data_IF_961509534231
#
_entry.id   IF_961509534231
#
_cell.length_a   1.000
_cell.length_b   1.000
_cell.length_c   1.000
_cell.angle_alpha   90.00
_cell.angle_beta   90.00
_cell.angle_gamma   90.00
#
_symmetry.space_group_name_H-M   'P 1'
#
loop_
_entity.id
_entity.type
_entity.pdbx_description
1 polymer ?
#
# COMPACT_ATOMS: atom_id res chain seq x y z
N UNK A 1 9.69 14.52 17.28
CA UNK A 1 8.41 14.83 17.20
C UNK A 1 7.40 16.11 18.23
N UNK A 2 7.21 17.11 16.85
CA UNK A 2 6.04 18.12 17.17
C UNK A 2 4.58 18.00 17.43
N UNK A 3 4.48 18.49 18.40
CA UNK A 3 2.60 18.12 18.97
C UNK A 3 1.65 17.99 17.40
N UNK A 4 2.30 18.70 16.67
CA UNK A 4 1.30 19.02 15.40
C UNK A 4 1.54 17.70 14.56
N UNK A 5 2.61 17.14 14.32
CA UNK A 5 3.01 15.93 13.73
C UNK A 5 2.67 15.04 14.61
N UNK A 6 2.39 14.70 15.75
CA UNK A 6 1.72 13.63 16.38
C UNK A 6 0.27 13.99 16.43
N UNK A 7 -0.47 15.20 16.31
CA UNK A 7 -2.08 15.05 16.31
C UNK A 7 -2.19 14.14 14.70
N UNK A 8 -1.30 14.92 13.65
CA UNK A 8 -1.87 14.48 11.92
C UNK A 8 -1.48 13.17 12.42
N UNK A 9 -0.69 12.33 12.13
CA UNK A 9 -0.12 11.12 12.52
C UNK A 9 -1.26 10.20 13.17
N UNK A 10 -1.41 10.63 14.28
CA UNK A 10 -2.47 9.98 14.55
C UNK A 10 -4.44 9.58 14.29
N UNK A 11 -4.23 11.13 13.55
CA UNK A 11 -5.51 11.56 12.46
C UNK A 11 -5.27 10.26 11.47
N UNK A 12 -4.65 10.37 10.77
CA UNK A 12 -3.86 9.43 9.50
C UNK A 12 -4.36 7.98 9.96
N UNK A 13 -3.35 7.61 11.18
CA UNK A 13 -3.62 6.51 11.40
C UNK A 13 -5.24 5.71 11.78
N UNK A 14 -5.67 6.71 12.50
CA UNK A 14 -7.69 6.34 12.80
C UNK A 14 -8.14 6.13 11.46
N UNK A 15 -8.21 7.00 10.59
CA UNK A 15 -8.55 7.28 9.11
C UNK A 15 -8.53 5.74 8.51
N UNK A 16 -6.84 5.65 8.30
CA UNK A 16 -6.91 3.92 8.03
C UNK A 16 -7.23 2.56 8.56
N UNK A 17 -6.91 3.15 9.91
CA UNK A 17 -7.70 1.32 10.77
C UNK A 17 -9.34 1.30 10.40
N UNK A 18 -9.93 2.69 10.06
CA UNK A 18 -11.61 2.88 10.27
C UNK A 18 -11.48 2.64 8.50
N UNK A 19 -10.66 3.03 7.38
CA UNK A 19 -10.73 2.32 6.16
C UNK A 19 -10.70 0.44 5.85
N UNK A 20 -10.05 0.12 6.89
CA UNK A 20 -9.88 -1.21 6.99
C UNK A 20 -10.72 -1.83 7.64
N UNK A 21 -11.43 -1.61 8.02
CA UNK A 21 -12.00 -1.98 9.01
C UNK A 21 -13.86 -2.14 8.01
N UNK A 22 -13.93 -0.37 7.41
CA UNK A 22 -15.15 -0.55 6.73
C UNK A 22 -14.90 -1.26 5.08
N UNK A 23 -14.03 -1.71 4.58
CA UNK A 23 -13.50 -2.70 3.92
C UNK A 23 -14.22 -4.16 4.27
N UNK A 24 -13.83 -4.56 5.45
CA UNK A 24 -14.27 -5.47 6.01
C UNK A 24 -16.08 -5.37 6.41
N UNK A 25 -16.37 -4.59 6.45
CA UNK A 25 -18.13 -4.01 6.72
C UNK A 25 -18.47 -4.31 5.36
N UNK A 26 -17.98 -3.63 4.27
CA UNK A 26 -18.91 -3.89 2.75
C UNK A 26 -18.66 -4.98 2.24
N UNK A 27 -17.54 -5.54 2.64
CA UNK A 27 -17.61 -6.90 1.96
C UNK A 27 -18.53 -8.34 2.72
N UNK A 28 -18.59 -7.71 3.72
CA UNK A 28 -19.82 -8.74 4.58
C UNK A 28 -21.20 -8.21 4.09
N UNK A 29 -21.34 -6.84 3.71
CA UNK A 29 -22.75 -6.56 3.49
C UNK A 29 -23.20 -6.35 1.89
N UNK A 30 -22.39 -5.66 1.40
CA UNK A 30 -22.42 -5.20 -0.26
C UNK A 30 -21.71 -6.38 -1.33
N UNK A 31 -22.54 -7.06 -1.99
CA UNK A 31 -22.23 -7.09 -3.58
C UNK A 31 -21.84 -6.81 -4.17
N UNK A 32 -20.30 -6.20 -4.36
CA UNK A 32 -19.84 -5.54 -5.43
C UNK A 32 -19.81 -5.91 -6.60
N UNK A 33 -20.29 -5.32 -7.89
CA UNK A 33 -19.83 -6.42 -9.35
C UNK A 33 -18.55 -6.43 -9.46
N UNK A 34 -18.02 -7.29 -10.04
CA UNK A 34 -16.84 -7.46 -10.67
C UNK A 34 -16.38 -6.35 -11.51
N UNK A 35 -17.32 -5.51 -12.03
CA UNK A 35 -17.12 -4.15 -12.46
C UNK A 35 -16.52 -3.05 -11.66
N UNK A 36 -17.57 -2.93 -10.85
CA UNK A 36 -16.97 -1.73 -9.83
C UNK A 36 -15.68 -2.09 -9.25
N UNK A 37 -15.65 -3.32 -8.99
CA UNK A 37 -14.14 -3.36 -8.36
C UNK A 37 -13.07 -3.23 -8.95
N UNK A 38 -13.27 -3.77 -10.24
CA UNK A 38 -11.95 -3.51 -10.88
C UNK A 38 -11.95 -2.14 -11.63
N UNK A 39 -13.48 -1.05 -11.79
CA UNK A 39 -13.09 -0.01 -11.56
C UNK A 39 -12.12 0.64 -10.44
N UNK A 40 -12.57 0.45 -9.05
CA UNK A 40 -11.84 1.04 -8.11
C UNK A 40 -10.37 0.80 -7.86
N UNK A 41 -10.09 -0.26 -7.92
CA UNK A 41 -8.95 -0.97 -8.08
C UNK A 41 -8.39 -0.06 -9.63
N UNK A 42 -8.73 0.04 -10.40
CA UNK A 42 -7.78 0.94 -11.64
C UNK A 42 -7.47 2.45 -10.96
N UNK A 43 -8.64 2.89 -10.17
CA UNK A 43 -8.45 4.51 -10.06
C UNK A 43 -7.28 4.10 -8.97
N UNK A 44 -7.59 2.99 -7.97
CA UNK A 44 -6.47 3.66 -6.94
C UNK A 44 -5.34 3.22 -7.51
N UNK A 45 -4.79 2.22 -8.35
CA UNK A 45 -3.92 1.96 -9.18
C UNK A 45 -3.03 3.01 -9.63
N UNK A 46 -4.14 3.91 -10.19
CA UNK A 46 -3.59 5.33 -11.28
C UNK A 46 -3.10 6.12 -9.60
N UNK A 47 -3.89 5.99 -8.63
CA UNK A 47 -3.43 7.40 -7.87
C UNK A 47 -2.23 6.89 -6.91
N UNK A 48 -1.95 5.37 -6.54
CA UNK A 48 -0.93 4.74 -6.02
C UNK A 48 0.35 5.39 -6.72
N UNK A 49 0.29 4.99 -8.06
CA UNK A 49 1.67 5.43 -9.07
C UNK A 49 1.85 6.59 -9.28
N UNK A 50 0.83 7.32 -9.20
CA UNK A 50 0.74 9.23 -9.22
C UNK A 50 1.65 9.50 -7.86
N UNK A 51 1.18 9.37 -6.68
CA UNK A 51 1.83 9.72 -5.26
C UNK A 51 2.89 9.33 -5.50
N UNK A 52 3.23 7.91 -6.12
CA UNK A 52 4.47 7.52 -6.08
C UNK A 52 5.65 8.39 -6.95
N UNK A 53 5.16 9.09 -7.79
CA UNK A 53 6.42 9.38 -9.21
C UNK A 53 6.09 11.45 -9.12
N UNK A 54 4.80 11.35 -8.11
CA UNK A 54 5.14 13.25 -8.09
C UNK A 54 4.73 13.91 -7.02
N UNK A 55 4.60 12.67 -5.83
CA UNK A 55 5.23 13.22 -4.56
C UNK A 55 6.21 12.49 -3.46
N UNK A 56 6.65 11.27 -3.94
CA UNK A 56 7.58 10.63 -2.45
C UNK A 56 8.87 10.90 -3.77
N UNK A 57 8.84 10.59 -5.45
CA UNK A 57 10.04 10.93 -5.77
C UNK A 57 10.76 11.83 -5.75
N UNK A 58 9.97 12.74 -5.54
CA UNK A 58 10.68 14.71 -5.89
C UNK A 58 11.09 14.89 -4.81
N UNK A 59 10.35 14.86 -3.57
CA UNK A 59 10.61 14.73 -2.10
C UNK A 59 11.87 14.38 -1.31
N UNK A 60 12.16 12.50 -1.99
CA UNK A 60 13.95 11.96 -1.87
C UNK A 60 14.57 12.61 -2.24
N UNK A 61 14.32 13.12 -3.82
CA UNK A 61 15.80 14.01 -4.62
C UNK A 61 16.30 15.22 -3.76
N UNK A 62 15.00 15.75 -3.19
CA UNK A 62 15.17 16.89 -2.65
C UNK A 62 15.66 16.76 -0.98
N UNK A 63 15.33 16.10 -0.64
CA UNK A 63 15.77 15.31 1.02
C UNK A 63 17.72 14.65 0.92
N UNK A 64 17.65 14.36 -0.28
CA UNK A 64 19.02 13.42 -0.32
C UNK A 64 20.32 14.46 -1.02
N UNK A 65 21.38 14.92 0.09
CA UNK A 65 22.22 15.59 -0.36
C UNK A 65 23.44 15.18 -1.21
N UNK A 66 23.94 16.15 -1.45
CA UNK A 66 25.28 15.96 -2.37
C UNK A 66 24.73 15.54 -4.17
N UNK A 67 25.89 15.42 -4.96
CA UNK A 67 25.95 14.61 -6.22
C UNK A 67 25.37 13.47 -6.57
N UNK A 68 25.53 12.80 -5.72
CA UNK A 68 24.88 11.09 -6.31
C UNK A 68 22.88 11.24 -5.66
N UNK A 69 22.62 12.44 -5.59
CA UNK A 69 21.42 11.77 -5.34
C UNK A 69 20.26 11.45 -6.14
N UNK A 70 20.15 11.42 -6.89
CA UNK A 70 19.75 10.57 -8.22
C UNK A 70 20.13 9.03 -7.92
N UNK A 71 21.33 8.65 -8.28
CA UNK A 71 21.80 7.69 -7.95
C UNK A 71 20.86 6.84 -6.65
N UNK A 72 21.38 7.67 -5.59
CA UNK A 72 21.06 6.97 -4.25
C UNK A 72 19.24 6.82 -3.89
N UNK A 73 18.81 7.61 -4.84
CA UNK A 73 16.92 7.37 -4.44
C UNK A 73 16.41 6.44 -5.52
N UNK A 74 17.05 7.00 -6.72
CA UNK A 74 17.00 4.93 -7.58
C UNK A 74 17.39 3.53 -6.90
N UNK A 75 18.79 3.60 -6.20
CA UNK A 75 18.99 2.53 -5.59
C UNK A 75 18.03 2.27 -4.77
N UNK A 76 17.41 3.02 -3.66
CA UNK A 76 16.29 2.80 -2.48
C UNK A 76 15.26 2.31 -3.06
N UNK A 77 14.89 3.35 -4.11
CA UNK A 77 13.74 2.36 -4.92
C UNK A 77 13.51 1.35 -5.50
N UNK A 78 14.71 1.10 -6.48
CA UNK A 78 15.09 -1.09 -6.41
C UNK A 78 14.95 -1.63 -5.16
N UNK A 79 15.11 -1.11 -4.18
CA UNK A 79 15.31 -2.00 -3.11
C UNK A 79 13.93 -2.08 -2.37
N UNK A 80 13.02 -0.93 -2.30
CA UNK A 80 11.87 -1.17 -1.99
C UNK A 80 11.13 -1.93 -3.01
N UNK A 81 11.29 -1.40 -3.91
CA UNK A 81 10.63 -2.74 -4.98
C UNK A 81 10.76 -4.47 -5.06
N UNK A 82 12.20 -4.42 -4.93
CA UNK A 82 12.46 -6.18 -4.85
C UNK A 82 12.00 -6.30 -3.84
N UNK A 83 11.75 -5.88 -2.70
CA UNK A 83 11.47 -6.44 -1.29
C UNK A 83 9.83 -6.72 -1.20
N UNK A 84 8.91 -5.72 -2.43
CA UNK A 84 7.65 -6.35 -2.43
C UNK A 84 7.22 -7.20 -3.40
N UNK A 85 8.37 -7.34 -4.38
CA UNK A 85 8.52 -8.30 -5.10
C UNK A 85 8.43 -9.83 -4.46
N UNK A 86 9.31 -9.36 -3.71
CA UNK A 86 9.53 -10.87 -2.72
C UNK A 86 8.57 -11.05 -1.94
N UNK A 87 8.26 -10.39 -0.91
CA UNK A 87 7.12 -10.30 -0.11
C UNK A 87 5.65 -11.05 -1.04
N UNK A 88 5.95 -10.55 -2.18
CA UNK A 88 4.22 -11.01 -3.15
C UNK A 88 4.89 -12.38 -3.13
N UNK A 89 6.38 -12.71 -3.90
CA UNK A 89 6.80 -14.02 -4.01
C UNK A 89 6.83 -15.19 -3.30
N UNK A 90 7.20 -14.77 -2.10
CA UNK A 90 7.13 -15.41 -0.94
C UNK A 90 5.55 -16.29 -0.27
N UNK A 91 4.50 -15.32 0.08
CA UNK A 91 3.44 -15.10 0.37
C UNK A 91 2.74 -15.40 -0.03
N UNK A 92 2.38 -15.04 -1.73
CA UNK A 92 1.29 -14.79 -2.42
C UNK A 92 1.71 -16.28 -3.81
N UNK A 93 1.96 -16.83 -3.49
CA UNK A 93 2.99 -18.46 -4.36
C UNK A 93 1.58 -19.06 -4.73
N UNK A 94 0.81 -19.21 -3.82
CA UNK A 94 -1.02 -19.82 -3.77
C UNK A 94 -1.92 -19.37 -4.17
N UNK A 95 -1.68 -17.71 -5.03
CA UNK A 95 -3.18 -17.61 -5.61
C UNK A 95 -3.89 -18.18 -6.39
N UNK A 96 -2.47 -18.78 -7.35
CA UNK A 96 -2.99 -19.28 -8.94
C UNK A 96 -3.60 -20.28 -9.21
N UNK A 97 -3.55 -21.15 -7.94
CA UNK A 97 -4.01 -22.40 -7.98
C UNK A 97 -5.79 -22.06 -7.65
N UNK A 98 -6.41 -21.25 -7.46
CA UNK A 98 -7.87 -21.15 -7.16
C UNK A 98 -8.76 -20.76 -8.47
N UNK A 99 -8.42 -20.45 -9.14
CA UNK A 99 -8.61 -20.22 -10.28
C UNK A 99 -9.20 -20.95 -11.97
N UNK A 100 -9.00 -22.33 -11.40
CA UNK A 100 -9.60 -23.12 -12.19
C UNK A 100 -10.21 -24.27 -12.29
N UNK A 101 -11.31 -24.51 -11.18
CA UNK A 101 -12.45 -25.19 -11.52
C UNK A 101 -13.28 -25.42 -12.35
N UNK A 102 -12.86 -25.48 -13.75
CA UNK A 102 -13.33 -25.66 -14.90
C UNK A 102 -13.12 -26.74 -15.58
N UNK A 103 -13.28 -28.20 -14.95
CA UNK A 103 -13.43 -29.51 -16.28
C UNK A 103 -12.17 -30.10 -16.51
N UNK A 104 -11.42 -31.08 -15.59
CA UNK A 104 -11.10 -32.08 -15.79
C UNK A 104 -11.52 -33.22 -14.56
N UNK A 105 -11.99 -34.24 -14.76
CA UNK A 105 -12.61 -35.66 -14.12
C UNK A 105 -10.13 -35.77 -14.29
N UNK A 106 -9.90 -36.52 -13.67
CA UNK A 106 -9.48 -38.04 -13.18
C UNK A 106 -8.80 -37.81 -11.78
N UNK A 107 -9.15 -38.97 -11.49
CA UNK A 107 -8.33 -40.00 -10.17
C UNK A 107 -7.85 -39.45 -8.81
N UNK A 108 -8.59 -40.33 -7.89
CA UNK A 108 -8.07 -40.41 -6.63
C UNK A 108 -6.98 -40.73 -6.62
N UNK A 109 -6.27 -39.99 -5.42
CA UNK A 109 -5.49 -40.07 -4.47
C UNK A 109 -5.62 -39.31 -2.84
N UNK A 110 -6.32 -40.41 -2.23
CA UNK A 110 -6.11 -40.12 -1.28
C UNK A 110 -5.11 -40.06 -0.44
N UNK A 111 -4.14 -38.64 -0.22
CA UNK A 111 -3.18 -38.36 0.57
C UNK A 111 -3.44 -37.38 1.26
N UNK A 112 -3.36 -36.66 2.61
CA UNK A 112 -3.79 -36.53 3.92
C UNK A 112 -3.83 -34.77 3.38
N UNK A 113 -4.75 -34.30 2.84
CA UNK A 113 -4.49 -33.03 2.51
C UNK A 113 -5.43 -31.65 3.60
N UNK A 114 -4.91 -31.77 4.81
CA UNK A 114 -5.32 -31.33 6.34
C UNK A 114 -4.49 -30.29 6.39
N UNK A 115 -2.60 -30.37 6.22
CA UNK A 115 -1.84 -29.43 6.70
C UNK A 115 -1.65 -28.27 6.06
N UNK A 116 -1.67 -28.43 4.56
CA UNK A 116 -1.47 -27.09 3.63
C UNK A 116 -2.21 -26.73 3.39
N UNK A 117 -3.31 -26.53 3.47
CA UNK A 117 -3.91 -25.44 3.61
C UNK A 117 -4.48 -24.43 4.51
N UNK A 118 -3.98 -24.77 5.89
CA UNK A 118 -3.72 -24.09 7.21
C UNK A 118 -2.73 -23.07 7.59
N UNK A 119 -1.65 -23.92 6.40
CA UNK A 119 0.01 -22.66 6.15
C UNK A 119 -0.54 -21.56 5.64
N UNK A 120 -1.22 -21.81 3.77
CA UNK A 120 -1.20 -20.78 3.46
C UNK A 120 -1.87 -19.38 3.89
N UNK A 121 -2.81 -19.49 4.50
CA UNK A 121 -4.08 -18.11 5.10
C UNK A 121 -2.57 -17.35 5.78
N UNK A 122 -1.74 -18.29 6.85
CA UNK A 122 -0.79 -17.13 7.50
C UNK A 122 0.35 -16.83 7.17
N UNK A 123 0.99 -17.56 5.61
CA UNK A 123 2.14 -16.92 4.96
C UNK A 123 1.43 -15.81 4.29
N UNK A 124 -0.06 -15.39 3.76
CA UNK A 124 -0.40 -14.27 2.99
C UNK A 124 -0.55 -12.99 4.33
N UNK A 125 -1.22 -13.72 5.42
CA UNK A 125 -1.63 -12.73 6.59
C UNK A 125 -0.15 -11.88 6.84
N UNK A 126 1.10 -13.09 7.24
CA UNK A 126 2.17 -12.55 7.20
C UNK A 126 2.98 -10.98 6.26
N UNK A 127 2.57 -11.81 4.39
CA UNK A 127 2.95 -11.10 4.20
C UNK A 127 2.46 -9.58 3.82
N UNK A 128 1.04 -9.57 3.91
CA UNK A 128 0.23 -7.76 4.30
C UNK A 128 0.17 -7.50 5.37
N UNK A 129 1.06 -8.56 6.65
CA UNK A 129 1.58 -7.23 7.85
C UNK A 129 3.14 -6.63 7.49
N UNK A 130 3.97 -7.39 6.56
CA UNK A 130 5.24 -7.20 6.06
C UNK A 130 4.97 -5.61 4.97
N UNK A 131 4.13 -6.24 4.36
CA UNK A 131 3.35 -4.91 3.58
C UNK A 131 3.09 -3.49 3.86
N UNK A 132 2.33 -4.01 5.36
CA UNK A 132 1.41 -2.71 6.13
C UNK A 132 2.94 -2.24 7.00
N UNK A 133 3.93 -2.93 7.45
CA UNK A 133 5.02 -2.34 8.06
C UNK A 133 6.11 -1.29 6.78
N UNK A 134 5.50 -2.14 5.64
CA UNK A 134 6.49 -1.02 4.50
C UNK A 134 5.93 0.33 3.88
N UNK A 135 4.63 0.04 3.94
CA UNK A 135 3.30 1.30 3.97
C UNK A 135 3.31 2.54 5.02
N UNK A 136 3.78 2.05 6.65
CA UNK A 136 4.21 2.71 7.53
C UNK A 136 5.35 3.47 7.76
N UNK A 137 5.63 2.62 7.48
CA UNK A 137 7.34 3.16 7.34
C UNK A 137 7.77 4.68 6.44
N UNK A 138 7.42 4.64 5.25
CA UNK A 138 6.97 5.76 3.95
C UNK A 138 5.50 6.60 4.94
N UNK A 139 4.86 6.23 5.18
CA UNK A 139 4.14 7.33 5.87
C UNK A 139 4.80 8.00 7.19
N UNK A 140 5.51 7.46 8.18
CA UNK A 140 5.99 8.19 9.34
C UNK A 140 7.33 9.13 8.77
N UNK A 141 8.16 8.89 7.54
CA UNK A 141 9.01 9.24 6.75
C UNK A 141 8.45 10.65 6.27
N UNK A 142 7.10 10.69 5.55
CA UNK A 142 6.54 11.23 4.71
C UNK A 142 6.52 12.52 5.99
N UNK A 143 5.49 12.10 6.87
CA UNK A 143 5.05 13.11 7.75
C UNK A 143 6.23 13.56 8.93
N UNK A 144 7.53 13.02 9.10
CA UNK A 144 8.85 13.61 9.35
C UNK A 144 9.16 14.81 8.49
N UNK A 145 9.08 14.35 7.29
CA UNK A 145 9.44 15.62 5.66
C UNK A 145 8.87 17.15 6.48
N UNK A 146 7.59 16.30 6.04
CA UNK A 146 6.57 17.68 6.13
C UNK A 146 7.22 18.85 8.04
N UNK A 147 6.87 17.86 8.81
CA UNK A 147 7.72 18.42 10.46
C UNK A 147 8.45 19.24 10.30
N UNK A 148 9.85 19.54 8.68
CA UNK A 148 10.83 20.15 9.13
C UNK A 148 10.81 21.14 8.20
N UNK A 149 9.74 21.39 6.99
CA UNK A 149 9.73 22.79 6.60
C UNK A 149 8.89 23.53 6.93
N UNK A 150 8.58 23.07 8.14
CA UNK A 150 6.87 24.06 8.42
C UNK A 150 5.48 23.72 7.82
N UNK A 151 4.45 23.47 8.55
CA UNK A 151 3.04 23.56 7.83
C UNK A 151 2.82 23.84 6.61
N UNK A 152 3.33 24.46 6.24
CA UNK A 152 2.45 25.65 5.04
C UNK A 152 2.91 25.35 3.79
N UNK A 153 3.85 24.12 3.43
CA UNK A 153 4.24 24.27 1.53
C UNK A 153 4.37 22.45 1.42
N UNK A 154 4.30 21.28 2.81
CA UNK A 154 4.84 20.22 1.47
C UNK A 154 3.16 18.95 2.30
N UNK A 155 2.59 19.09 1.72
CA UNK A 155 1.37 17.74 1.40
C UNK A 155 1.81 16.49 1.26
N UNK A 156 3.53 16.33 1.45
CA UNK A 156 4.02 14.68 0.88
C UNK A 156 3.24 13.70 1.79
N UNK A 157 2.72 14.02 3.07
CA UNK A 157 2.42 13.18 3.78
C UNK A 157 0.73 12.68 4.11
N UNK A 158 0.53 13.78 3.19
CA UNK A 158 -0.66 13.86 2.82
C UNK A 158 -1.30 12.85 1.83
N UNK A 159 -0.53 13.06 0.49
CA UNK A 159 -0.46 12.33 -0.88
C UNK A 159 -0.11 10.65 0.08
N UNK A 160 0.88 10.28 0.68
CA UNK A 160 1.09 9.31 1.15
C UNK A 160 -0.28 8.25 1.81
N UNK A 161 -0.84 9.61 2.49
CA UNK A 161 -2.09 8.97 2.99
C UNK A 161 -3.61 8.45 2.48
N UNK A 162 -3.05 9.29 1.39
CA UNK A 162 -4.20 9.11 0.79
C UNK A 162 -4.33 7.83 -0.22
N UNK A 163 -2.87 7.74 -0.76
CA UNK A 163 -2.60 6.17 -1.43
C UNK A 163 -3.05 4.79 -0.44
N UNK A 164 -2.65 5.22 0.80
CA UNK A 164 -3.05 3.88 1.87
C UNK A 164 -4.23 4.12 1.99
N UNK A 165 -4.99 5.24 2.20
CA UNK A 165 -6.42 5.29 2.52
C UNK A 165 -7.63 4.45 1.30
N UNK A 166 -6.82 4.31 0.00
CA UNK A 166 -8.02 4.31 -1.01
C UNK A 166 -7.49 2.78 -1.10
N UNK A 167 -6.03 2.48 -1.06
CA UNK A 167 -5.93 0.55 -1.11
C UNK A 167 -6.31 0.04 0.09
N UNK A 168 -6.43 0.29 1.40
CA UNK A 168 -5.96 -0.10 2.61
C UNK A 168 -8.08 -1.51 2.42
N UNK A 169 -8.91 -0.96 2.48
CA UNK A 169 -10.39 -1.45 2.11
C UNK A 169 -10.02 -3.10 0.78
N UNK A 170 -8.93 -2.80 0.01
CA UNK A 170 -8.56 -3.79 -0.66
C UNK A 170 -7.58 -4.97 -0.30
N UNK A 171 -6.65 -4.17 0.50
CA UNK A 171 -5.94 -4.84 0.98
C UNK A 171 -6.94 -5.98 2.41
N UNK A 172 -7.91 -5.44 3.11
CA UNK A 172 -8.72 -6.25 3.91
C UNK A 172 -9.67 -7.01 2.81
N UNK A 173 -10.02 -6.65 1.84
CA UNK A 173 -10.91 -7.81 1.01
C UNK A 173 -10.11 -9.32 0.76
N UNK A 174 -8.82 -8.84 0.60
CA UNK A 174 -7.37 -9.69 0.20
C UNK A 174 -7.71 -10.67 1.60
N UNK A 175 -6.73 -10.48 2.36
CA UNK A 175 -7.40 -10.80 3.62
C UNK A 175 -8.65 -12.14 4.14
N UNK A 176 -9.16 -10.74 3.84
CA UNK A 176 -10.77 -12.22 4.28
C UNK A 176 -10.97 -13.15 3.46
N UNK A 177 -11.04 -12.94 2.23
CA UNK A 177 -10.99 -13.66 1.01
C UNK A 177 -10.18 -14.88 0.91
N UNK A 178 -8.98 -14.76 1.51
CA UNK A 178 -8.71 -15.91 1.82
C UNK A 178 -8.43 -16.74 2.85
N UNK A 179 -8.66 -16.14 3.83
CA UNK A 179 -8.60 -16.64 5.56
C UNK A 179 -10.69 -17.71 5.02
N UNK A 180 -11.39 -16.88 4.44
CA UNK A 180 -13.03 -18.07 4.13
C UNK A 180 -12.39 -18.83 3.47
N UNK A 181 -11.41 -18.80 1.97
CA UNK A 181 -11.42 -20.11 0.99
C UNK A 181 -10.77 -21.20 2.27
N UNK A 182 -9.91 -20.66 2.82
CA UNK A 182 -9.13 -21.87 4.39
C UNK A 182 -9.79 -21.92 5.26
N UNK A 183 -11.07 -21.73 5.17
CA UNK A 183 -12.32 -22.05 6.45
C UNK A 183 -12.22 -21.21 7.57
N UNK A 184 -11.18 -20.11 7.83
CA UNK A 184 -10.93 -19.52 9.16
C UNK A 184 -12.16 -18.83 9.49
N UNK A 185 -12.56 -19.09 10.56
CA UNK A 185 -14.17 -18.42 11.08
C UNK A 185 -13.81 -16.98 11.19
N UNK A 186 -14.87 -16.23 10.86
CA UNK A 186 -15.22 -14.54 10.24
C UNK A 186 -14.45 -14.06 11.90
N UNK A 187 -14.14 -14.54 12.98
CA UNK A 187 -13.77 -13.83 14.49
C UNK A 187 -12.71 -13.79 14.13
N UNK A 188 -11.84 -14.96 13.54
CA UNK A 188 -10.17 -14.81 13.86
C UNK A 188 -9.74 -13.96 12.19
N UNK A 189 -10.47 -14.00 11.82
CA UNK A 189 -9.91 -13.06 10.13
C UNK A 189 -10.09 -11.87 10.56
N UNK A 190 -11.38 -11.33 11.32
CA UNK A 190 -11.47 -9.89 11.34
C UNK A 190 -10.79 -9.27 12.33
N UNK A 191 -9.49 -10.11 12.93
CA UNK A 191 -8.77 -10.24 14.54
C UNK A 191 -7.69 -9.88 13.85
N UNK A 192 -7.11 -10.85 12.67
CA UNK A 192 -5.82 -10.57 11.53
C UNK A 192 -5.56 -9.72 11.18
N UNK A 193 -6.98 -9.48 10.51
CA UNK A 193 -7.16 -7.78 9.40
C UNK A 193 -7.10 -6.94 10.27
N UNK A 194 -7.67 -6.91 11.55
CA UNK A 194 -6.99 -5.85 12.56
C UNK A 194 -5.62 -5.39 12.97
N UNK A 195 -5.32 -6.87 13.07
CA UNK A 195 -3.68 -6.65 13.35
C UNK A 195 -3.19 -6.27 12.34
N UNK A 196 -3.49 -6.75 11.30
CA UNK A 196 -2.20 -6.12 10.09
C UNK A 196 -2.38 -4.74 9.76
N UNK A 197 -3.91 -3.89 9.88
CA UNK A 197 -4.09 -2.50 10.37
C UNK A 197 -3.76 -1.79 10.81
N UNK A 198 -3.60 -2.39 12.00
CA UNK A 198 -2.55 -1.47 13.66
C UNK A 198 -1.10 -1.48 13.03
N UNK A 199 -0.55 -3.09 12.35
CA UNK A 199 0.92 -2.79 11.68
C UNK A 199 1.61 -1.42 11.10
N UNK A 200 0.79 -0.52 10.33
CA UNK A 200 0.66 0.36 9.56
C UNK A 200 0.81 1.94 10.37
N UNK A 201 0.13 1.94 11.14
CA UNK A 201 0.36 3.09 12.49
C UNK A 201 1.80 2.74 13.11
N UNK A 202 1.74 1.53 13.59
CA UNK A 202 2.72 1.32 14.49
C UNK A 202 4.05 1.37 13.76
N UNK A 203 4.07 1.40 12.18
CA UNK A 203 5.32 1.39 11.96
C UNK A 203 5.57 2.98 11.44
N UNK A 204 4.55 3.73 11.15
CA UNK A 204 4.61 4.95 11.01
C UNK A 204 5.41 5.85 12.21
N UNK A 205 4.68 5.45 13.53
CA UNK A 205 5.24 6.48 14.41
C UNK A 205 6.77 5.71 14.63
N UNK A 206 6.60 4.60 14.70
CA UNK A 206 8.53 4.42 14.75
C UNK A 206 9.27 4.81 14.17
N UNK A 207 9.10 4.98 12.56
CA UNK A 207 9.85 5.39 12.16
C UNK A 207 9.58 7.14 11.88
N UNK A 208 8.63 7.87 12.03
CA UNK A 208 8.89 8.92 12.28
C UNK A 208 9.25 9.84 13.81
N UNK A 209 9.53 9.06 14.82
CA UNK A 209 10.47 8.99 16.04
C UNK A 209 11.51 8.58 15.68
N UNK A 210 12.24 7.27 15.20
CA UNK A 210 13.70 6.62 14.83
C UNK A 210 14.16 7.94 14.04
N UNK A 211 13.31 8.05 13.03
CA UNK A 211 14.61 9.01 12.26
C UNK A 211 14.99 10.14 12.95
N UNK A 212 14.03 10.75 14.16
CA UNK A 212 14.98 12.18 14.70
C UNK A 212 16.00 11.68 15.35
N UNK A 213 16.89 10.79 15.20
CA UNK A 213 18.25 9.89 16.08
C UNK A 213 18.85 10.14 14.80
N UNK A 214 18.84 10.51 13.74
CA UNK A 214 19.99 10.47 13.00
C UNK A 214 20.41 12.04 12.60
N UNK A 215 20.54 12.78 13.35
CA UNK A 215 20.65 14.04 13.84
C UNK A 215 20.76 14.47 12.05
N UNK A 216 22.29 15.30 12.03
CA UNK A 216 22.76 15.82 11.01
C UNK A 216 22.40 15.00 9.55
N UNK A 217 22.01 13.99 9.86
CA UNK A 217 22.23 12.79 8.60
C UNK A 217 20.27 12.95 8.70
N UNK A 218 19.39 13.54 8.89
CA UNK A 218 18.19 13.30 9.58
C UNK A 218 17.28 13.42 7.88
N UNK A 219 17.87 14.60 7.24
CA UNK A 219 17.47 14.84 5.53
C UNK A 219 17.77 13.80 4.87
N UNK A 220 18.79 13.00 4.42
CA UNK A 220 19.40 11.77 3.90
C UNK A 220 18.24 10.81 4.25
N UNK A 221 18.42 10.47 6.17
CA UNK A 221 17.30 8.91 5.99
C UNK A 221 16.06 9.10 5.49
N UNK A 222 15.40 10.44 5.70
CA UNK A 222 13.90 10.71 5.18
C UNK A 222 13.56 10.64 3.61
N UNK A 223 14.70 11.18 3.24
CA UNK A 223 14.56 11.05 1.36
C UNK A 223 14.92 9.93 0.73
N UNK A 224 15.50 8.72 1.68
CA UNK A 224 15.95 7.33 1.48
C UNK A 224 14.95 6.42 1.49
N UNK A 225 14.24 6.99 2.66
CA UNK A 225 12.84 6.21 3.42
C UNK A 225 11.50 6.38 2.61
N UNK A 226 11.79 7.80 1.78
CA UNK A 226 10.65 8.17 0.73
C UNK A 226 10.93 7.57 -0.28
N UNK A 227 12.35 6.99 -0.95
CA UNK A 227 12.70 6.47 -1.93
C UNK A 227 11.75 5.11 -2.40
N UNK A 228 12.56 4.66 -0.64
CA UNK A 228 12.08 2.79 -0.50
C UNK A 228 10.66 2.87 -1.22
N UNK A 229 10.02 4.06 -0.10
CA UNK A 229 8.30 4.37 -0.05
C UNK A 229 7.93 4.02 -1.56
N UNK A 230 8.41 4.92 -2.28
CA UNK A 230 8.08 5.18 -3.89
C UNK A 230 8.12 3.94 -4.55
N UNK A 231 9.28 2.74 -4.46
CA UNK A 231 9.37 1.91 -5.13
C UNK A 231 8.82 0.34 -4.70
N UNK A 232 8.32 0.99 -3.47
CA UNK A 232 7.06 -0.49 -3.16
C UNK A 232 5.59 0.56 -3.22
N UNK A 233 5.29 1.41 -3.21
CA UNK A 233 4.34 1.91 -4.34
C UNK A 233 4.17 1.54 -5.63
N UNK A 234 4.69 1.69 -6.38
CA UNK A 234 5.21 1.21 -7.88
C UNK A 234 5.27 0.04 -7.81
N UNK A 235 5.42 -1.16 -7.13
CA UNK A 235 5.55 -2.64 -7.29
C UNK A 235 3.88 -2.68 -7.02
N UNK A 236 3.31 -2.11 -6.11
CA UNK A 236 1.83 -2.63 -5.26
C UNK A 236 0.90 -2.11 -7.16
N UNK A 237 1.08 -1.06 -6.99
CA UNK A 237 0.33 -0.11 -8.40
C UNK A 237 0.69 -1.01 -9.69
N UNK A 238 1.77 -1.64 -9.85
CA UNK A 238 1.90 -2.16 -11.45
C UNK A 238 1.68 -4.24 -10.65
N UNK A 239 2.16 -4.53 -10.30
CA UNK A 239 1.85 -5.50 -9.97
C UNK A 239 0.64 -6.64 -9.20
N UNK A 240 0.14 -6.08 -8.52
CA UNK A 240 -0.83 -5.86 -7.73
C UNK A 240 -2.39 -5.74 -8.26
N UNK A 241 -2.36 -4.18 -8.58
CA UNK A 241 -3.57 -3.63 -8.87
C UNK A 241 -3.98 -3.45 -10.42
N UNK A 242 -3.00 -3.61 -10.72
CA UNK A 242 -3.24 -3.05 -12.85
C UNK A 242 -3.69 -4.22 -13.18
N UNK A 243 -2.74 -5.84 -12.80
CA UNK A 243 -2.61 -6.98 -13.83
C UNK A 243 -4.67 -7.45 -13.77
N UNK A 244 -4.96 -7.33 -12.56
CA UNK A 244 -6.67 -7.77 -12.16
C UNK A 244 -7.03 -6.62 -13.03
N UNK A 245 -6.78 -5.62 -13.62
CA UNK A 245 -7.49 -5.10 -14.58
C UNK A 245 -7.65 -5.28 -16.23
N UNK A 246 -6.40 -5.71 -16.31
CA UNK A 246 -6.07 -6.34 -17.89
C UNK A 246 -6.51 -7.63 -19.00
N UNK A 247 -7.14 -8.29 -18.01
CA UNK A 247 -7.36 -10.00 -18.25
C UNK A 247 -8.83 -9.58 -18.53
N UNK A 248 -9.64 -8.69 -18.52
CA UNK A 248 -10.94 -8.95 -18.88
C UNK A 248 -11.03 -7.91 -20.15
N UNK A 249 -11.60 -8.43 -21.22
CA UNK A 249 -11.84 -7.77 -22.59
C UNK A 249 -12.89 -6.79 -22.53
N UNK A 250 -13.63 -6.79 -21.67
CA UNK A 250 -15.03 -5.68 -21.80
C UNK A 250 -14.68 -4.77 -20.85
N UNK A 251 -14.78 -3.44 -21.65
CA UNK A 251 -14.45 -2.00 -20.91
C UNK A 251 -13.18 -1.79 -20.39
N UNK A 252 -12.55 -1.60 -21.51
CA UNK A 252 -11.39 -1.19 -21.39
C UNK A 252 -11.01 0.14 -21.22
N UNK A 253 -11.81 1.39 -22.09
CA UNK A 253 -11.65 2.44 -21.79
C UNK A 253 -12.20 2.96 -20.85
N UNK A 254 -13.25 2.59 -19.95
CA UNK A 254 -13.50 2.98 -18.50
C UNK A 254 -12.73 2.64 -17.55
N UNK A 255 -11.99 1.76 -17.84
CA UNK A 255 -11.01 1.15 -16.65
C UNK A 255 -9.65 1.88 -17.08
N UNK A 256 -9.33 2.46 -18.32
CA UNK A 256 -8.53 3.51 -18.25
C UNK A 256 -8.45 4.80 -17.97
N UNK A 257 -9.92 5.12 -18.39
CA UNK A 257 -10.18 6.70 -18.02
C UNK A 257 -9.91 6.57 -16.37
N UNK A 258 -10.68 5.16 -15.95
CA UNK A 258 -10.05 5.48 -14.15
C UNK A 258 -9.04 5.42 -13.98
N UNK A 259 -7.95 4.86 -14.30
CA UNK A 259 -6.52 4.84 -14.08
C UNK A 259 -6.12 6.17 -14.38
N UNK A 260 -6.35 6.78 -15.35
CA UNK A 260 -6.21 8.58 -15.47
C UNK A 260 -6.73 9.11 -14.88
N UNK A 261 -7.87 9.11 -14.35
CA UNK A 261 -8.63 9.78 -13.28
C UNK A 261 -7.76 9.94 -12.13
N UNK A 262 -7.41 8.68 -11.46
CA UNK A 262 -6.45 8.47 -10.33
C UNK A 262 -4.72 9.15 -10.20
N UNK A 263 -4.31 9.45 -11.40
CA UNK A 263 -3.05 9.95 -11.86
C UNK A 263 -3.52 11.20 -11.73
N UNK A 264 -4.30 11.86 -12.64
CA UNK A 264 -4.41 13.34 -11.95
C UNK A 264 -5.37 13.84 -11.21
N UNK A 265 -5.79 13.07 -10.06
CA UNK A 265 -6.08 13.25 -8.72
C UNK A 265 -4.40 13.43 -7.95
N UNK A 266 -3.98 12.99 -8.18
CA UNK A 266 -2.46 13.02 -7.20
C UNK A 266 -1.87 13.65 -8.07
N UNK A 267 -1.52 14.38 -9.27
CA UNK A 267 -1.10 15.25 -10.41
C UNK A 267 -1.54 16.83 -9.83
N UNK A 268 -3.05 16.75 -9.56
CA UNK A 268 -3.49 17.65 -9.04
C UNK A 268 -3.47 18.54 -7.27
N UNK A 269 -2.72 17.04 -6.53
CA UNK A 269 -2.42 17.32 -5.33
C UNK A 269 -0.87 17.85 -5.16
N UNK A 270 -0.19 17.52 -6.40
CA UNK A 270 1.05 17.96 -6.22
C UNK A 270 1.02 19.66 -6.76
N UNK A 271 0.21 19.72 -7.42
CA UNK A 271 -0.22 20.97 -8.15
C UNK A 271 -0.23 22.05 -7.25
N UNK A 272 -1.63 21.85 -6.50
CA UNK A 272 -1.81 22.36 -5.40
C UNK A 272 -0.66 22.94 -4.49
N UNK A 273 0.35 22.09 -3.93
CA UNK A 273 1.64 22.20 -3.13
C UNK A 273 2.60 23.54 -4.08
N UNK A 274 2.43 23.01 -4.82
CA UNK A 274 3.52 24.18 -5.69
C UNK A 274 3.22 25.07 -6.12
N UNK A 275 1.99 25.71 -5.35
CA UNK A 275 1.26 26.80 -5.65
C UNK A 275 1.99 27.59 -4.51
N UNK A 276 2.63 29.04 -4.54
CA UNK A 276 2.84 30.12 -3.67
C UNK A 276 1.36 30.20 -2.90
N UNK A 277 1.45 29.94 -1.70
CA UNK A 277 0.65 30.41 -0.54
C UNK A 277 0.34 31.99 -0.40
N UNK A 278 -1.02 32.48 -0.74
CA UNK A 278 -0.46 34.29 -0.45
C UNK A 278 -0.05 34.91 0.91
#
# INVERSE_FOLDING_TARGET
MTPDSLLLLTGYSVAIVTAAMLGVWVQSKIHLTHTRMQLAMSFVAGLVLGVALYHLVPHSLARISGPNAVEITVWWMIIGMILMVLLLRVFQFHQHDFGNDGNHHHEHHVGNGGDTHSLNWLGITLGMGLHALTEGAALGASVRSDSQNGVETELVSFGMFLAILFHKPLDAFSILGVMRIAGVGHRAASLANIGVALLCPLAAFLTCWGIGFFGPAEGDAIGRALAFGAGALLCIALSDLLPEVHFHGHDRLLLTVSFVAGIAVAYSLHYIESLPMP
#
